data_IF_701438981235
#
_entry.id   IF_701438981235
#
_cell.length_a   1.000
_cell.length_b   1.000
_cell.length_c   1.000
_cell.angle_alpha   90.00
_cell.angle_beta   90.00
_cell.angle_gamma   90.00
#
_symmetry.space_group_name_H-M   'P 1'
#
loop_
_entity.id
_entity.type
_entity.pdbx_description
1 polymer ?
#
# COMPACT_ATOMS: atom_id res chain seq x y z
N UNK A 1 16.99 7.03 6.66
CA UNK A 1 15.65 6.08 6.83
C UNK A 1 17.27 4.65 7.24
N UNK A 2 17.33 4.28 8.21
CA UNK A 2 18.48 3.47 8.15
C UNK A 2 17.27 2.33 8.49
N UNK A 3 17.10 1.06 7.75
CA UNK A 3 16.67 -0.15 8.19
C UNK A 3 17.69 -0.49 9.60
N UNK A 4 16.84 -1.76 10.02
CA UNK A 4 17.78 -1.91 11.22
C UNK A 4 18.52 -2.99 10.55
N UNK A 5 19.84 -2.61 10.65
CA UNK A 5 21.11 -3.48 10.63
C UNK A 5 21.19 -5.19 10.18
N UNK A 6 20.13 -6.14 11.07
CA UNK A 6 20.01 -7.26 10.69
C UNK A 6 18.91 -8.12 9.65
N UNK A 7 17.62 -7.12 9.42
CA UNK A 7 17.19 -7.29 8.72
C UNK A 7 17.80 -7.35 7.11
N UNK A 8 18.25 -6.06 6.91
CA UNK A 8 19.02 -5.97 5.59
C UNK A 8 20.45 -6.79 5.52
N UNK A 9 20.99 -7.25 6.58
CA UNK A 9 22.17 -8.34 6.39
C UNK A 9 21.30 -10.05 5.96
N UNK A 10 20.71 -9.89 6.55
CA UNK A 10 19.57 -11.49 6.62
C UNK A 10 19.21 -11.27 5.05
N UNK A 11 18.93 -10.65 4.19
CA UNK A 11 18.32 -10.20 2.86
C UNK A 11 18.87 -10.31 1.85
N UNK A 12 19.94 -9.73 2.10
CA UNK A 12 21.62 -10.10 1.54
C UNK A 12 22.06 -11.44 1.40
N UNK A 13 22.50 -11.81 2.82
CA UNK A 13 22.78 -13.06 2.79
C UNK A 13 21.84 -14.30 2.41
N UNK A 14 20.61 -14.36 2.50
CA UNK A 14 19.60 -14.94 1.70
C UNK A 14 19.49 -15.17 0.46
N UNK A 15 19.80 -13.87 -0.26
CA UNK A 15 19.77 -13.67 -1.61
C UNK A 15 21.41 -14.29 -2.24
N UNK A 16 22.56 -14.21 -1.70
CA UNK A 16 23.46 -14.97 -1.60
C UNK A 16 23.64 -16.01 -1.78
N UNK A 17 22.80 -16.64 -0.28
CA UNK A 17 22.78 -18.28 -0.47
C UNK A 17 22.35 -18.41 -1.52
N UNK A 18 20.79 -18.25 -2.00
CA UNK A 18 19.82 -18.66 -3.31
C UNK A 18 20.65 -18.92 -4.31
N UNK A 19 21.19 -17.79 -4.66
CA UNK A 19 22.43 -17.57 -5.77
C UNK A 19 23.26 -18.51 -6.14
N UNK A 20 24.11 -18.55 -5.15
CA UNK A 20 24.79 -19.83 -4.59
C UNK A 20 24.45 -21.62 -4.97
N UNK A 21 23.11 -21.29 -4.16
CA UNK A 21 22.85 -22.90 -3.97
C UNK A 21 21.73 -23.27 -5.14
N UNK A 22 21.66 -22.36 -6.55
CA UNK A 22 20.52 -22.50 -7.52
C UNK A 22 21.73 -22.55 -8.51
N UNK A 23 23.33 -22.33 -8.68
CA UNK A 23 23.99 -22.62 -9.80
C UNK A 23 23.33 -22.02 -11.04
N UNK A 24 22.91 -20.72 -11.07
CA UNK A 24 22.88 -19.88 -12.18
C UNK A 24 23.13 -18.72 -12.45
N UNK A 25 23.47 -18.56 -13.84
CA UNK A 25 24.65 -17.46 -13.88
C UNK A 25 24.09 -16.08 -13.43
N UNK A 26 24.59 -15.17 -12.41
CA UNK A 26 23.24 -14.63 -11.68
C UNK A 26 22.35 -12.87 -12.72
N UNK A 27 22.79 -13.26 -13.90
CA UNK A 27 22.25 -12.29 -14.76
C UNK A 27 21.27 -13.08 -15.30
N UNK A 28 20.18 -14.16 -15.07
CA UNK A 28 19.05 -14.66 -15.29
C UNK A 28 18.04 -14.38 -14.41
N UNK A 29 18.51 -14.40 -12.92
CA UNK A 29 17.79 -13.83 -11.98
C UNK A 29 17.34 -12.16 -12.34
N UNK A 30 18.18 -11.52 -12.58
CA UNK A 30 18.39 -10.13 -12.61
C UNK A 30 16.96 -9.91 -14.24
N UNK A 31 17.15 -10.59 -14.65
CA UNK A 31 16.46 -10.39 -16.13
C UNK A 31 14.69 -10.52 -15.72
N UNK A 32 14.25 -11.54 -14.66
CA UNK A 32 13.13 -11.62 -13.91
C UNK A 32 12.78 -10.83 -13.31
N UNK A 33 13.26 -10.16 -13.17
CA UNK A 33 13.21 -8.86 -12.10
C UNK A 33 12.43 -7.74 -12.61
N UNK A 34 11.43 -7.25 -12.36
CA UNK A 34 10.17 -6.09 -13.27
C UNK A 34 10.99 -5.02 -12.43
N UNK A 35 11.90 -4.04 -13.53
CA UNK A 35 12.10 -2.93 -13.20
C UNK A 35 11.50 -2.11 -13.31
N UNK A 36 10.20 -1.97 -14.11
CA UNK A 36 8.84 -1.12 -13.92
C UNK A 36 8.18 -0.94 -12.52
N UNK A 37 8.39 -2.26 -12.11
CA UNK A 37 7.28 -2.33 -10.71
C UNK A 37 8.49 -1.28 -9.57
N UNK A 38 9.89 -1.55 -9.64
CA UNK A 38 10.86 -0.71 -9.15
C UNK A 38 10.89 0.39 -9.04
N UNK A 39 10.66 0.78 -10.34
CA UNK A 39 10.38 2.12 -10.71
C UNK A 39 9.49 2.90 -9.89
N UNK A 40 8.15 2.25 -9.82
CA UNK A 40 6.98 2.90 -9.59
C UNK A 40 7.27 2.56 -7.60
N UNK A 41 7.78 1.70 -7.11
CA UNK A 41 7.82 1.47 -5.60
C UNK A 41 9.05 2.85 -5.28
N UNK A 42 9.70 3.50 -5.94
CA UNK A 42 10.78 4.49 -5.77
C UNK A 42 10.16 5.69 -5.93
N UNK A 43 9.29 5.74 -6.72
CA UNK A 43 8.52 6.80 -6.93
C UNK A 43 7.38 7.43 -6.24
N UNK A 44 6.57 5.80 -5.62
CA UNK A 44 5.80 6.27 -4.28
C UNK A 44 6.78 6.40 -3.08
N UNK A 45 7.86 5.91 -2.75
CA UNK A 45 8.66 6.43 -1.39
C UNK A 45 9.30 8.19 -1.49
N UNK A 46 9.54 8.62 -2.85
CA UNK A 46 9.66 9.89 -2.67
C UNK A 46 8.54 10.71 -2.88
N UNK A 47 7.38 10.46 -3.18
CA UNK A 47 5.77 11.06 -2.88
C UNK A 47 5.63 11.27 -1.47
N UNK A 48 6.00 9.74 -1.09
CA UNK A 48 6.04 9.52 0.59
C UNK A 48 7.08 10.79 1.49
N UNK A 49 8.40 11.08 0.98
CA UNK A 49 8.85 11.27 1.38
C UNK A 49 8.80 12.96 1.42
N UNK A 50 7.94 13.67 0.22
CA UNK A 50 7.82 15.01 0.01
C UNK A 50 6.37 15.42 0.61
N UNK A 51 5.34 14.61 1.55
CA UNK A 51 4.14 14.35 2.12
C UNK A 51 4.74 14.50 3.62
N UNK A 52 6.00 13.86 4.17
CA UNK A 52 6.29 14.71 4.93
C UNK A 52 6.62 16.02 5.68
N UNK A 53 7.51 16.57 4.31
CA UNK A 53 7.38 17.78 4.13
C UNK A 53 6.17 18.79 4.22
N UNK A 54 5.29 18.63 4.01
CA UNK A 54 4.13 19.43 3.68
C UNK A 54 3.23 19.71 4.82
N UNK A 55 2.62 21.10 4.62
CA UNK A 55 2.07 21.80 6.28
C UNK A 55 0.68 20.93 6.64
N UNK A 56 0.35 20.17 5.79
CA UNK A 56 -0.66 19.03 6.02
C UNK A 56 -0.77 18.51 7.04
N UNK A 57 0.52 17.64 7.53
CA UNK A 57 0.74 16.70 8.06
C UNK A 57 0.35 17.43 9.96
N UNK A 58 1.69 18.54 10.33
CA UNK A 58 1.43 19.06 11.32
C UNK A 58 0.14 19.25 11.50
N UNK A 59 -0.63 19.88 10.23
CA UNK A 59 -1.78 20.24 10.52
C UNK A 59 -2.98 19.22 11.11
N UNK A 60 -2.74 18.18 10.82
CA UNK A 60 -3.96 16.46 10.88
C UNK A 60 -3.42 16.39 12.44
N UNK A 61 -2.02 16.50 13.05
CA UNK A 61 -1.77 15.99 14.04
C UNK A 61 -2.11 17.30 15.18
N UNK A 62 -2.65 18.36 15.03
CA UNK A 62 -3.37 19.20 15.99
C UNK A 62 -4.72 18.35 15.80
N UNK A 63 -5.37 18.00 15.04
CA UNK A 63 -6.79 16.81 15.19
C UNK A 63 -6.75 15.90 14.93
N UNK A 64 -7.27 15.44 16.42
CA UNK A 64 -7.65 13.67 16.59
C UNK A 64 -8.73 13.44 15.25
N UNK A 65 -8.63 12.22 14.99
CA UNK A 65 -9.79 12.15 13.84
C UNK A 65 -9.96 10.40 13.91
N UNK A 66 -11.11 9.64 14.60
CA UNK A 66 -11.42 8.56 15.02
C UNK A 66 -12.58 8.02 14.68
N UNK A 67 -13.17 7.14 15.21
CA UNK A 67 -14.56 6.01 13.98
C UNK A 67 -14.76 6.13 12.65
N UNK A 68 -15.91 6.49 12.44
CA UNK A 68 -16.16 6.66 11.45
C UNK A 68 -15.85 7.56 10.28
N UNK A 69 -14.90 8.84 11.38
CA UNK A 69 -14.75 9.76 10.42
C UNK A 69 -12.82 9.41 9.96
N UNK A 70 -12.98 8.55 10.65
CA UNK A 70 -11.25 7.99 10.13
C UNK A 70 -11.40 7.13 9.13
N UNK A 71 -12.66 6.11 8.96
CA UNK A 71 -12.52 4.65 8.18
C UNK A 71 -13.16 5.55 6.84
N UNK A 72 -13.98 6.84 6.66
CA UNK A 72 -14.01 7.55 6.17
C UNK A 72 -12.89 8.38 5.22
N UNK A 73 -11.74 9.03 5.98
CA UNK A 73 -10.82 9.19 5.59
C UNK A 73 -9.94 8.67 5.06
N UNK A 74 -9.25 7.28 5.35
CA UNK A 74 -8.87 6.68 5.43
C UNK A 74 -8.92 5.70 3.52
N UNK A 75 -10.33 5.27 3.72
CA UNK A 75 -11.11 4.67 2.29
C UNK A 75 -10.49 5.91 1.46
N UNK A 76 -11.27 7.10 1.88
CA UNK A 76 -11.09 8.05 0.35
C UNK A 76 -9.84 8.47 0.06
N UNK A 77 -8.24 8.90 0.99
CA UNK A 77 -7.18 8.42 1.21
C UNK A 77 -6.37 8.07 0.37
N UNK A 78 -6.59 6.29 0.89
CA UNK A 78 -6.12 5.21 -0.02
C UNK A 78 -6.40 5.07 -1.73
N UNK A 79 -7.35 5.46 -1.80
CA UNK A 79 -8.21 5.30 -3.25
C UNK A 79 -7.27 6.74 -4.45
N UNK A 80 -7.12 7.81 -3.40
CA UNK A 80 -6.67 8.87 -4.31
C UNK A 80 -5.02 8.73 -4.74
N UNK A 81 -4.35 8.70 -3.80
CA UNK A 81 -2.99 8.69 -3.18
C UNK A 81 -2.08 7.28 -2.78
N UNK A 82 -2.90 5.88 -3.34
CA UNK A 82 -2.37 4.78 -2.59
C UNK A 82 -2.09 4.90 -1.01
N UNK A 83 -2.64 3.50 -0.66
CA UNK A 83 -2.51 2.95 0.38
C UNK A 83 -1.30 3.62 1.36
N UNK A 84 0.17 3.30 1.09
CA UNK A 84 0.89 4.03 1.58
C UNK A 84 1.23 5.23 2.09
N UNK A 85 1.27 6.48 1.38
CA UNK A 85 1.22 7.54 1.49
C UNK A 85 -0.23 8.02 2.71
N UNK A 86 -1.20 7.26 2.44
CA UNK A 86 -2.62 7.41 2.79
C UNK A 86 -2.58 7.01 4.52
N UNK A 87 -2.30 6.01 4.90
CA UNK A 87 -1.64 5.81 6.27
C UNK A 87 -0.43 6.99 6.64
N UNK A 88 0.29 7.34 6.32
CA UNK A 88 1.35 8.43 6.75
C UNK A 88 0.74 9.61 6.96
N UNK A 89 0.05 10.23 6.03
CA UNK A 89 -0.54 11.18 6.39
C UNK A 89 -2.10 11.28 7.65
N UNK A 90 -2.65 10.44 7.56
CA UNK A 90 -3.70 10.11 8.44
C UNK A 90 -3.38 9.66 9.81
N UNK A 91 -2.09 8.91 9.95
CA UNK A 91 -1.64 8.38 11.22
C UNK A 91 -1.16 9.22 12.22
N UNK A 92 -0.99 10.86 11.63
CA UNK A 92 -0.54 11.74 12.16
C UNK A 92 -1.67 11.97 13.66
N UNK A 93 -2.74 12.09 13.19
CA UNK A 93 -4.02 12.53 13.42
C UNK A 93 -4.75 10.95 14.41
N UNK A 94 -4.05 9.84 14.20
CA UNK A 94 -4.64 8.84 15.06
C UNK A 94 -3.53 8.43 16.76
N UNK A 95 -4.71 9.01 17.74
CA UNK A 95 -4.02 8.36 19.07
C UNK A 95 -4.39 7.23 19.76
N UNK A 96 -5.42 6.53 19.46
CA UNK A 96 -5.89 5.52 20.08
C UNK A 96 -5.69 4.25 19.47
N UNK A 97 -5.64 3.05 20.24
CA UNK A 97 -5.44 1.29 19.78
C UNK A 97 -6.77 1.27 18.38
N UNK A 98 -7.73 1.57 18.82
CA UNK A 98 -9.08 1.36 17.97
C UNK A 98 -8.92 2.16 16.54
N UNK A 99 -8.35 3.42 16.77
CA UNK A 99 -7.92 4.23 15.74
C UNK A 99 -7.18 3.81 14.73
N UNK A 100 -5.71 3.03 15.03
CA UNK A 100 -4.80 2.15 14.73
C UNK A 100 -5.24 0.80 13.65
N UNK A 101 -6.59 0.20 14.37
CA UNK A 101 -6.94 -1.00 13.87
C UNK A 101 -7.53 -0.59 12.51
N UNK A 102 -8.54 0.74 12.92
CA UNK A 102 -9.65 1.34 11.84
C UNK A 102 -8.85 1.54 10.81
N UNK A 103 -7.75 2.37 11.02
CA UNK A 103 -6.75 3.10 9.68
C UNK A 103 -6.18 1.94 8.85
N UNK A 104 -5.47 1.05 9.71
CA UNK A 104 -4.39 -0.59 9.13
C UNK A 104 -5.30 -0.97 8.43
N UNK A 105 -6.77 -1.26 8.71
CA UNK A 105 -7.93 -2.60 7.85
C UNK A 105 -8.31 -1.84 7.11
N UNK A 106 -9.02 -0.34 7.00
CA UNK A 106 -9.50 0.22 5.68
C UNK A 106 -9.01 0.75 5.35
N UNK A 107 -7.33 1.17 5.38
CA UNK A 107 -6.47 1.15 4.43
C UNK A 107 -6.06 -0.26 3.34
N UNK A 108 -6.32 -1.10 3.69
CA UNK A 108 -5.83 -2.38 3.39
C UNK A 108 -7.07 -2.73 2.60
N UNK A 109 -8.14 -2.51 3.13
CA UNK A 109 -9.38 -2.94 2.32
C UNK A 109 -9.91 -1.96 1.09
N UNK A 110 -9.97 -0.78 1.22
CA UNK A 110 -10.46 0.33 -0.09
C UNK A 110 -9.11 0.30 -0.80
N UNK A 111 -8.26 -0.50 -0.51
CA UNK A 111 -7.08 -0.57 -1.51
C UNK A 111 -7.80 -1.84 -2.92
N UNK A 112 -8.43 -2.10 -2.62
CA UNK A 112 -9.18 -3.36 -3.86
C UNK A 112 -10.28 -2.43 -4.58
N UNK A 113 -10.37 -1.03 -4.08
CA UNK A 113 -11.58 -0.30 -5.06
C UNK A 113 -11.19 -0.14 -6.34
N UNK A 114 -9.79 0.74 -6.36
CA UNK A 114 -9.43 0.82 -7.58
C UNK A 114 -7.71 0.24 -7.69
N UNK A 115 -7.14 -0.06 -8.87
CA UNK A 115 -6.28 -0.31 -9.29
C UNK A 115 -4.95 0.47 -8.99
N UNK A 116 -4.89 1.97 -8.59
CA UNK A 116 -4.51 2.70 -8.47
C UNK A 116 -4.12 2.30 -6.69
N UNK A 117 -4.94 2.81 -6.25
CA UNK A 117 -4.73 2.24 -4.67
C UNK A 117 -4.00 1.37 -4.35
N UNK A 118 -3.71 0.21 -5.11
CA UNK A 118 -2.94 -0.96 -4.37
C UNK A 118 -1.96 -1.46 -5.52
N UNK A 119 -0.64 -1.70 -5.24
CA UNK A 119 0.55 -1.87 -6.03
C UNK A 119 0.21 -3.25 -6.87
N UNK A 120 -0.15 -3.87 -6.07
CA UNK A 120 -0.39 -5.45 -6.57
C UNK A 120 -1.24 -5.63 -7.23
N UNK A 121 -2.80 -4.69 -7.69
CA UNK A 121 -3.72 -5.04 -8.44
C UNK A 121 -2.69 -4.15 -10.04
N UNK A 122 -1.90 -2.97 -9.81
CA UNK A 122 -1.18 -2.64 -10.97
C UNK A 122 -0.34 -3.69 -11.50
N UNK A 123 0.76 -4.59 -10.51
CA UNK A 123 1.55 -5.28 -11.15
C UNK A 123 1.07 -6.51 -11.93
N UNK A 124 -0.34 -7.00 -11.58
CA UNK A 124 -1.50 -8.23 -12.39
C UNK A 124 -1.62 -7.49 -13.75
N UNK A 125 -2.20 -6.17 -13.45
CA UNK A 125 -2.89 -5.39 -14.76
C UNK A 125 -1.32 -5.60 -16.05
N UNK A 126 -0.31 -5.07 -15.14
CA UNK A 126 1.06 -4.97 -16.31
C UNK A 126 1.17 -6.63 -16.46
N UNK A 127 1.20 -7.45 -15.82
CA UNK A 127 1.97 -8.77 -16.61
C UNK A 127 0.19 -9.18 -17.01
N UNK A 128 -0.59 -9.23 -17.33
CA UNK A 128 -1.58 -9.48 -18.09
C UNK A 128 -1.35 -8.80 -19.48
N UNK A 129 -1.51 -7.40 -19.58
CA UNK A 129 -0.93 -6.98 -20.45
C UNK A 129 0.68 -7.57 -21.42
N UNK A 130 1.62 -7.36 -20.79
CA UNK A 130 2.95 -8.35 -21.17
C UNK A 130 2.84 -10.03 -22.01
N UNK A 131 1.22 -10.13 -21.63
CA UNK A 131 0.74 -11.75 -22.19
C UNK A 131 -0.10 -11.78 -22.94
N UNK A 132 -0.54 -10.10 -23.70
CA UNK A 132 -1.37 -9.84 -24.55
C UNK A 132 -2.46 -10.44 -24.00
N UNK A 133 -2.87 -10.57 -22.67
CA UNK A 133 -4.05 -10.33 -22.31
C UNK A 133 -5.23 -8.89 -22.08
N UNK A 134 -6.35 -8.42 -22.43
CA UNK A 134 -6.49 -7.23 -22.37
C UNK A 134 -7.91 -7.54 -20.81
N UNK A 135 -7.36 -6.98 -20.00
CA UNK A 135 -8.17 -7.15 -18.84
C UNK A 135 -8.81 -5.61 -18.66
N UNK A 136 -9.98 -5.41 -18.99
CA UNK A 136 -10.96 -4.08 -18.36
C UNK A 136 -10.73 -3.20 -17.10
N UNK A 137 -9.84 -2.25 -16.93
CA UNK A 137 -10.07 -1.89 -15.51
C UNK A 137 -11.38 -1.57 -14.66
N UNK A 138 -12.33 -0.80 -16.01
CA UNK A 138 -13.95 -1.54 -14.99
C UNK A 138 -14.35 -2.40 -14.36
N UNK A 139 -13.63 -3.37 -15.06
CA UNK A 139 -14.37 -4.83 -14.57
C UNK A 139 -13.71 -4.95 -13.05
N UNK A 140 -12.57 -4.89 -13.00
CA UNK A 140 -11.83 -4.53 -11.22
C UNK A 140 -12.31 -3.34 -11.03
N UNK A 141 -12.99 -2.51 -11.07
CA UNK A 141 -13.69 -1.46 -10.26
C UNK A 141 -14.81 -1.66 -9.64
N UNK A 142 -15.79 -2.45 -10.61
CA UNK A 142 -16.95 -2.82 -10.88
C UNK A 142 -17.37 -3.97 -9.84
N UNK A 143 -16.38 -4.69 -9.55
CA UNK A 143 -16.23 -5.75 -8.68
C UNK A 143 -15.07 -5.12 -7.41
N UNK A 144 -14.62 -4.72 -6.93
CA UNK A 144 -13.62 -3.96 -6.71
C UNK A 144 -14.20 -3.07 -5.53
N UNK A 145 -14.97 -2.03 -5.87
CA UNK A 145 -15.18 -0.90 -5.47
C UNK A 145 -16.43 -1.05 -4.54
N UNK A 146 -17.61 -2.25 -4.96
CA UNK A 146 -18.81 -2.51 -4.14
C UNK A 146 -17.94 -3.49 -3.06
N UNK A 147 -16.98 -4.22 -2.88
CA UNK A 147 -16.46 -5.26 -2.08
C UNK A 147 -15.82 -4.44 -0.97
N UNK A 148 -14.82 -3.39 -1.47
CA UNK A 148 -14.06 -2.32 -0.53
C UNK A 148 -14.76 -1.74 0.63
N UNK A 149 -16.42 -1.43 0.29
CA UNK A 149 -17.01 -0.39 0.55
C UNK A 149 -17.86 -1.09 1.63
N UNK A 150 -18.21 -2.53 1.54
CA UNK A 150 -18.81 -3.24 2.43
C UNK A 150 -17.84 -3.61 3.25
N UNK A 151 -16.81 -4.38 2.74
CA UNK A 151 -15.46 -4.89 3.98
C UNK A 151 -14.85 -3.79 4.56
N UNK A 152 -14.74 -2.67 4.56
CA UNK A 152 -14.11 -1.20 4.85
C UNK A 152 -15.54 -0.87 6.20
N UNK A 153 -16.51 -0.67 5.37
CA UNK A 153 -18.21 -0.44 6.93
C UNK A 153 -18.43 -1.45 7.71
N UNK A 154 -18.00 -3.03 7.57
CA UNK A 154 -17.76 -3.85 8.11
C UNK A 154 -16.89 -3.81 9.51
N UNK A 155 -15.59 -3.22 8.77
CA UNK A 155 -14.19 -3.18 9.70
C UNK A 155 -14.47 -2.13 10.38
N UNK A 156 -15.13 -1.01 10.09
CA UNK A 156 -15.32 0.03 10.68
C UNK A 156 -16.61 -0.09 11.73
N UNK A 157 -17.33 -0.75 11.34
CA UNK A 157 -19.02 -0.98 12.50
C UNK A 157 -17.97 -2.15 13.41
N UNK A 158 -17.53 -3.07 13.64
CA UNK A 158 -16.79 -3.82 14.02
C UNK A 158 -16.08 -3.46 14.90
N UNK A 159 -15.11 -2.76 14.92
CA UNK A 159 -13.76 -1.92 15.34
C UNK A 159 -14.28 -0.64 16.40
N UNK A 160 -15.24 0.22 15.89
CA UNK A 160 -15.97 0.88 16.55
C UNK A 160 -17.14 0.37 17.77
N UNK A 161 -17.64 -0.31 17.60
CA UNK A 161 -18.83 -1.43 18.31
C UNK A 161 -18.20 -1.98 19.57
N UNK A 162 -16.97 -2.26 19.50
CA UNK A 162 -16.45 -3.37 20.53
C UNK A 162 -15.38 -2.06 21.52
#
# INVERSE_FOLDING_TARGET
>A
MSLPWPITAVLVVAAFALLFARREPGGEVLRDVDWTLLVLFVGMFVLVAGLRTTPIVPALEAHVIDGLSLGAAAFALSNLVSNVPAVLVLSAGVSTHEGWLVLSAVATLAGNATPVAFAASLIVLEGAARRGVDFPVRCLVAVGLPVSVVTSALAVALLVWV
#
